data_IF_198136827053
#
_entry.id   IF_198136827053
#
_cell.length_a   1.000
_cell.length_b   1.000
_cell.length_c   1.000
_cell.angle_alpha   90.00
_cell.angle_beta   90.00
_cell.angle_gamma   90.00
#
_symmetry.space_group_name_H-M   'P 1'
#
loop_
_entity.id
_entity.type
_entity.pdbx_description
1 polymer ?
#
# COMPACT_ATOMS: atom_id res chain seq x y z
N UNK A 1 -31.15 -20.59 -7.22
CA UNK A 1 -29.98 -21.09 -7.30
C UNK A 1 -28.96 -20.62 -6.52
N UNK A 2 -28.47 -20.85 -5.54
CA UNK A 2 -27.08 -20.41 -5.37
C UNK A 2 -25.69 -20.80 -6.36
N UNK A 3 -25.15 -19.94 -6.85
CA UNK A 3 -24.05 -20.87 -7.19
C UNK A 3 -23.21 -21.63 -6.41
N UNK A 4 -22.93 -22.41 -5.70
CA UNK A 4 -21.84 -22.93 -4.59
C UNK A 4 -20.51 -22.87 -5.46
N UNK A 5 -20.16 -21.49 -5.21
CA UNK A 5 -18.81 -21.39 -5.28
C UNK A 5 -18.02 -22.91 -4.80
N UNK A 6 -16.91 -23.46 -5.25
CA UNK A 6 -15.82 -24.52 -5.13
C UNK A 6 -15.12 -24.08 -4.08
N UNK A 7 -15.36 -24.68 -2.81
CA UNK A 7 -14.42 -24.34 -1.43
C UNK A 7 -12.70 -24.92 -2.13
N UNK A 8 -11.83 -23.35 -2.79
CA UNK A 8 -10.86 -23.64 -3.10
C UNK A 8 -10.28 -24.39 -2.28
N UNK A 9 -9.06 -25.06 -1.80
CA UNK A 9 -8.62 -26.13 -0.83
C UNK A 9 -7.02 -25.28 -0.40
N UNK A 10 -6.70 -24.46 -1.00
CA UNK A 10 -5.43 -24.16 -1.06
C UNK A 10 -5.04 -22.65 -0.74
N UNK A 11 -6.25 -21.95 -0.18
CA UNK A 11 -5.63 -20.63 0.62
C UNK A 11 -4.80 -21.07 1.94
N UNK A 12 -3.69 -20.70 1.79
CA UNK A 12 -2.03 -20.82 2.92
C UNK A 12 -2.52 -19.66 3.46
N UNK A 13 -3.26 -19.58 4.75
CA UNK A 13 -2.98 -18.31 5.34
C UNK A 13 -1.62 -17.69 5.27
N UNK A 14 -1.50 -16.14 5.77
CA UNK A 14 -0.13 -15.19 5.88
C UNK A 14 0.69 -15.82 7.36
N UNK A 15 1.84 -16.43 7.00
CA UNK A 15 2.74 -17.42 7.42
C UNK A 15 3.75 -16.10 8.08
N UNK A 16 3.48 -16.01 9.16
CA UNK A 16 4.48 -14.26 9.48
C UNK A 16 5.93 -15.28 9.50
N UNK A 17 6.70 -16.53 9.79
CA UNK A 17 7.85 -17.47 9.64
C UNK A 17 7.83 -17.01 8.47
N UNK A 18 7.26 -17.81 7.37
CA UNK A 18 7.64 -17.81 5.93
C UNK A 18 8.09 -16.66 5.55
N UNK A 19 7.03 -15.44 5.71
CA UNK A 19 7.21 -14.15 5.42
C UNK A 19 8.75 -13.78 5.69
N UNK A 20 9.13 -13.80 7.48
CA UNK A 20 10.51 -13.47 7.61
C UNK A 20 11.53 -14.20 6.77
N UNK A 21 11.73 -15.60 6.92
CA UNK A 21 12.42 -16.28 6.23
C UNK A 21 12.45 -15.69 4.65
N UNK A 22 11.63 -15.50 3.82
CA UNK A 22 11.79 -14.62 2.43
C UNK A 22 12.29 -13.94 2.62
N UNK A 23 11.73 -12.95 3.65
CA UNK A 23 12.62 -11.10 3.98
C UNK A 23 14.00 -11.66 3.77
N UNK A 24 14.46 -12.35 5.12
CA UNK A 24 15.86 -12.97 4.90
C UNK A 24 16.74 -13.21 4.12
N UNK A 25 15.85 -14.25 3.44
CA UNK A 25 16.82 -14.81 2.46
C UNK A 25 16.58 -14.26 0.82
N UNK A 26 15.61 -13.19 0.90
CA UNK A 26 16.04 -12.08 -0.41
C UNK A 26 16.72 -11.16 0.15
N UNK A 27 16.81 -10.81 1.40
CA UNK A 27 17.77 -9.66 1.89
C UNK A 27 19.33 -9.97 1.65
N UNK A 28 19.59 -11.39 1.67
CA UNK A 28 20.76 -12.44 1.50
C UNK A 28 21.28 -12.44 0.58
N UNK A 29 20.58 -12.70 -0.67
CA UNK A 29 20.50 -13.05 -1.99
C UNK A 29 20.63 -11.55 -2.29
N UNK A 30 20.19 -10.40 -1.89
CA UNK A 30 20.85 -8.99 -2.68
C UNK A 30 21.73 -8.64 -2.24
N UNK A 31 22.36 -9.08 -1.17
CA UNK A 31 23.71 -8.69 -0.08
C UNK A 31 24.60 -9.59 -1.28
N UNK A 32 24.31 -10.71 -1.44
CA UNK A 32 25.41 -11.77 -2.37
C UNK A 32 25.82 -11.07 -3.76
N UNK A 33 24.67 -10.84 -4.59
CA UNK A 33 24.83 -10.45 -5.81
C UNK A 33 25.60 -8.81 -5.77
N UNK A 34 25.48 -8.26 -4.90
CA UNK A 34 25.89 -6.76 -4.26
C UNK A 34 27.72 -7.33 -3.95
N UNK A 35 27.85 -8.12 -2.91
CA UNK A 35 29.06 -8.61 -2.91
C UNK A 35 29.80 -9.35 -4.01
N UNK A 36 29.33 -10.16 -5.09
CA UNK A 36 29.80 -10.87 -6.08
C UNK A 36 30.41 -9.55 -7.27
N UNK A 37 29.34 -8.68 -7.12
CA UNK A 37 28.96 -7.40 -8.23
C UNK A 37 30.42 -6.21 -7.92
N UNK A 38 30.43 -5.81 -6.87
CA UNK A 38 30.93 -4.40 -6.55
C UNK A 38 32.01 -4.70 -6.21
N UNK A 39 33.31 -3.71 -6.54
CA UNK A 39 34.79 -3.39 -6.33
C UNK A 39 34.54 -3.87 -4.88
N UNK A 40 35.69 -4.73 -4.64
CA UNK A 40 36.20 -4.52 -3.50
C UNK A 40 36.43 -3.53 -2.55
N UNK A 41 36.27 -2.12 -2.74
CA UNK A 41 36.69 -1.00 -1.83
C UNK A 41 35.09 -0.61 -1.64
N UNK A 42 34.54 -0.82 -2.34
CA UNK A 42 32.76 -0.55 -2.54
C UNK A 42 32.05 -1.49 -1.01
N UNK A 43 32.87 -2.41 -1.38
CA UNK A 43 32.59 -3.20 -0.36
C UNK A 43 32.98 -3.13 1.33
N UNK A 44 34.51 -3.43 1.22
CA UNK A 44 35.20 -2.71 2.49
C UNK A 44 34.68 -1.54 3.01
N UNK A 45 34.18 -0.79 1.81
CA UNK A 45 33.56 1.04 2.88
C UNK A 45 32.51 0.61 3.21
N UNK A 46 31.45 -0.20 2.98
CA UNK A 46 30.29 -0.87 3.59
C UNK A 46 30.18 -1.42 5.13
N UNK A 47 31.65 -2.49 5.15
CA UNK A 47 31.72 -3.27 6.48
C UNK A 47 32.38 -1.96 7.58
N UNK A 48 33.44 -1.19 6.69
CA UNK A 48 34.32 -0.40 7.58
C UNK A 48 33.22 0.70 8.02
N UNK A 49 32.20 1.14 7.16
CA UNK A 49 31.76 2.18 7.89
C UNK A 49 31.02 2.40 9.13
N UNK A 50 30.98 3.32 9.84
CA UNK A 50 30.78 3.55 11.68
C UNK A 50 29.25 3.55 11.69
N UNK A 51 29.09 2.97 12.94
CA UNK A 51 27.77 2.66 13.47
C UNK A 51 26.84 3.64 13.05
N UNK A 52 27.36 5.41 13.52
CA UNK A 52 26.62 6.25 12.88
C UNK A 52 26.53 6.58 12.00
N UNK A 53 27.17 6.67 11.16
CA UNK A 53 26.94 6.90 9.43
C UNK A 53 25.66 5.09 8.82
N UNK A 54 26.12 4.41 9.42
CA UNK A 54 25.21 3.73 9.03
C UNK A 54 23.14 3.95 9.30
N UNK A 55 23.27 4.38 10.94
CA UNK A 55 22.04 4.82 11.16
C UNK A 55 21.75 6.30 10.45
N UNK A 56 22.61 7.12 9.99
CA UNK A 56 22.48 8.06 9.26
C UNK A 56 21.72 8.01 8.21
N UNK A 57 22.17 6.94 7.09
CA UNK A 57 22.30 6.31 5.87
C UNK A 57 20.89 5.75 5.63
N UNK A 58 20.44 5.00 6.78
CA UNK A 58 19.42 3.88 7.50
C UNK A 58 17.77 5.41 7.24
N UNK A 59 18.05 6.24 7.99
CA UNK A 59 16.80 6.95 8.51
C UNK A 59 17.24 8.01 7.08
N UNK A 60 17.79 8.34 6.55
CA UNK A 60 17.90 9.06 5.41
C UNK A 60 16.78 8.19 3.84
N UNK A 61 17.42 6.96 4.01
CA UNK A 61 16.97 6.12 3.15
C UNK A 61 15.11 5.71 3.80
N UNK A 62 15.69 5.47 4.94
CA UNK A 62 13.96 5.32 5.20
C UNK A 62 12.95 6.53 5.11
N UNK A 63 13.33 7.87 5.07
CA UNK A 63 12.85 8.69 4.35
C UNK A 63 12.37 9.00 3.06
N UNK A 64 13.71 8.51 2.17
CA UNK A 64 13.22 8.41 0.58
C UNK A 64 12.07 6.63 0.69
N UNK A 65 12.10 5.99 1.17
CA UNK A 65 10.98 5.07 1.49
C UNK A 65 9.99 5.83 1.57
N UNK A 66 9.88 6.58 2.12
CA UNK A 66 8.06 6.65 2.85
C UNK A 66 7.46 7.71 1.60
N UNK A 67 8.30 8.42 1.08
CA UNK A 67 7.75 9.16 -0.20
C UNK A 67 7.32 8.16 -1.63
N UNK A 68 8.47 7.17 -1.74
CA UNK A 68 8.38 6.02 -2.58
C UNK A 68 7.35 5.25 -2.77
N UNK A 69 6.73 4.76 -1.19
CA UNK A 69 6.29 3.84 -0.78
C UNK A 69 4.55 4.83 -1.10
N UNK A 70 4.39 6.37 -0.95
CA UNK A 70 3.38 6.90 -1.24
C UNK A 70 2.57 7.22 -2.73
N UNK A 71 3.82 7.37 -3.40
CA UNK A 71 3.65 7.40 -5.06
C UNK A 71 3.50 6.24 -5.48
N UNK A 72 3.91 4.82 -4.87
CA UNK A 72 4.04 3.74 -5.55
C UNK A 72 2.53 3.26 -5.60
N UNK A 73 1.72 4.12 -4.29
CA UNK A 73 0.38 3.23 -3.62
C UNK A 73 -0.86 4.16 -4.69
N UNK A 74 -0.21 5.42 -4.73
CA UNK A 74 -1.18 6.82 -5.30
C UNK A 74 -0.95 6.09 -6.80
N UNK A 75 0.07 6.15 -7.36
CA UNK A 75 0.47 6.25 -9.03
C UNK A 75 0.46 4.82 -9.52
N UNK A 76 1.13 3.49 -8.88
CA UNK A 76 0.85 2.23 -9.25
C UNK A 76 -0.34 1.50 -8.69
N UNK A 77 -0.37 1.68 -7.62
CA UNK A 77 -1.68 0.70 -7.19
C UNK A 77 -3.04 0.97 -7.54
N UNK A 78 -3.30 2.65 -7.47
CA UNK A 78 -4.48 3.17 -7.47
C UNK A 78 -4.55 4.17 -8.59
N UNK A 79 -3.97 4.11 -9.81
CA UNK A 79 -3.86 4.59 -10.68
C UNK A 79 -3.61 4.03 -12.31
N UNK A 80 -2.31 2.81 -12.25
CA UNK A 80 -1.89 2.07 -12.82
C UNK A 80 -1.46 3.05 -14.04
N UNK A 81 -0.06 3.76 -12.56
CA UNK A 81 0.31 4.83 -14.19
C UNK A 81 1.11 4.27 -15.36
N UNK A 82 1.78 2.98 -14.52
CA UNK A 82 3.22 2.21 -15.57
C UNK A 82 2.34 0.76 -15.90
N UNK A 83 2.01 0.62 -16.93
CA UNK A 83 1.49 -0.57 -17.22
C UNK A 83 1.90 -1.77 -17.35
N UNK A 84 3.59 -1.70 -17.15
CA UNK A 84 3.98 -3.15 -17.01
C UNK A 84 4.05 -3.23 -15.24
N UNK A 85 3.26 -2.48 -14.68
CA UNK A 85 3.57 -2.79 -13.43
C UNK A 85 1.76 -2.79 -12.74
N UNK A 86 1.08 -3.20 -14.17
CA UNK A 86 -0.65 -3.20 -14.17
C UNK A 86 -1.18 -4.54 -13.09
N UNK A 87 -0.09 -5.92 -12.75
CA UNK A 87 -0.51 -6.88 -12.22
C UNK A 87 -0.54 -5.74 -10.70
N UNK A 88 0.13 -4.93 -9.94
CA UNK A 88 -0.09 -4.34 -8.35
C UNK A 88 -1.18 -3.49 -8.86
N UNK A 89 -2.10 -2.97 -9.31
CA UNK A 89 -3.02 -2.57 -9.93
C UNK A 89 -4.59 -3.21 -9.67
N UNK A 90 -4.23 -4.22 -10.68
CA UNK A 90 -5.12 -5.43 -10.38
C UNK A 90 -5.24 -6.12 -9.41
N UNK A 91 -4.12 -6.38 -8.17
CA UNK A 91 -4.10 -7.20 -7.35
C UNK A 91 -4.54 -5.80 -6.08
N UNK A 92 -4.39 -5.24 -6.12
CA UNK A 92 -4.92 -3.80 -4.86
C UNK A 92 -5.75 -3.36 -5.12
N UNK A 93 -6.08 -2.03 -6.29
CA UNK A 93 -7.01 -1.42 -6.70
C UNK A 93 -8.57 -2.69 -7.10
N UNK A 94 -7.96 -3.02 -8.03
CA UNK A 94 -9.34 -4.14 -8.65
C UNK A 94 -9.77 -5.34 -7.90
N UNK A 95 -9.21 -5.71 -6.46
CA UNK A 95 -9.23 -7.01 -6.33
C UNK A 95 -9.26 -6.46 -4.19
N UNK A 96 -8.14 -6.11 -3.72
CA UNK A 96 -8.12 -6.10 -2.43
C UNK A 96 -9.29 -4.30 -2.10
N UNK A 97 -8.80 -3.58 -2.20
CA UNK A 97 -10.49 -2.26 -2.01
C UNK A 97 -12.01 -3.25 -2.70
N UNK A 98 -12.04 -3.51 -3.29
CA UNK A 98 -13.20 -4.00 -3.65
C UNK A 98 -13.80 -5.38 -2.70
N UNK A 99 -12.47 -5.79 -1.84
CA UNK A 99 -13.04 -6.93 -0.81
C UNK A 99 -12.86 -6.23 0.39
N UNK A 100 -12.56 -4.91 0.86
CA UNK A 100 -12.75 -4.05 2.11
C UNK A 100 -12.88 -2.79 1.91
N UNK A 101 -13.94 -2.85 1.02
CA UNK A 101 -14.61 -1.45 0.85
C UNK A 101 -15.40 -1.06 1.75
N UNK A 102 -15.78 0.31 1.76
CA UNK A 102 -16.87 0.71 2.64
C UNK A 102 -17.65 1.59 1.53
N UNK A 103 -19.26 0.81 2.10
CA UNK A 103 -19.99 1.24 0.60
C UNK A 103 -21.23 1.53 1.52
N UNK A 104 -22.03 1.90 0.50
CA UNK A 104 -23.90 1.94 0.54
C UNK A 104 -24.50 1.02 0.19
N UNK A 105 -25.60 0.25 0.99
CA UNK A 105 -26.45 -0.57 0.71
C UNK A 105 -28.11 0.34 0.66
N UNK A 106 -29.03 -0.54 -0.10
CA UNK A 106 -30.68 0.28 0.40
C UNK A 106 -31.21 -1.02 1.18
N UNK A 107 -31.76 -0.80 1.94
CA UNK A 107 -31.94 -1.62 3.40
C UNK A 107 -33.69 -0.87 3.44
N UNK A 108 -34.74 -1.67 3.52
CA UNK A 108 -36.14 -1.37 3.99
C UNK A 108 -36.19 -0.99 5.72
N UNK A 109 -36.86 -0.01 5.77
CA UNK A 109 -36.67 0.10 7.63
C UNK A 109 -38.24 -0.65 7.92
N UNK A 110 -38.46 -0.34 9.15
CA UNK A 110 -39.71 -1.18 9.86
C UNK A 110 -41.06 -1.02 9.50
N UNK A 111 -41.02 0.39 8.50
CA UNK A 111 -41.86 1.10 7.80
C UNK A 111 -41.68 0.49 5.68
N UNK A 112 -41.26 -0.13 5.68
CA UNK A 112 -41.43 -0.54 4.02
C UNK A 112 -40.51 0.30 3.77
N UNK A 113 -40.23 1.39 4.12
CA UNK A 113 -39.42 2.94 3.18
C UNK A 113 -37.77 2.39 3.03
N UNK A 114 -37.40 2.48 1.93
CA UNK A 114 -36.22 2.44 1.49
C UNK A 114 -35.21 3.62 1.96
N UNK A 115 -34.09 2.95 2.98
CA UNK A 115 -33.03 3.85 3.63
C UNK A 115 -31.53 3.05 2.96
N UNK A 116 -30.47 3.97 2.87
CA UNK A 116 -29.16 4.05 2.45
C UNK A 116 -28.56 3.95 3.96
N UNK A 117 -27.94 2.41 4.40
CA UNK A 117 -27.17 1.96 5.23
C UNK A 117 -25.77 2.16 4.77
N UNK A 118 -24.54 2.10 5.85
CA UNK A 118 -23.57 2.13 5.60
C UNK A 118 -22.87 0.63 5.71
N UNK A 119 -22.36 -0.38 4.85
CA UNK A 119 -21.58 -1.46 5.04
C UNK A 119 -20.02 -1.38 5.49
N UNK A 120 -19.68 -1.87 5.96
CA UNK A 120 -17.65 -1.87 6.22
C UNK A 120 -17.69 -3.07 5.84
N UNK A 121 -17.03 -3.87 4.89
CA UNK A 121 -16.01 -4.83 4.82
C UNK A 121 -14.15 -4.91 5.11
N UNK A 122 -14.17 -3.34 5.29
CA UNK A 122 -12.71 -3.13 5.88
C UNK A 122 -12.35 -4.42 6.45
N UNK A 123 -12.61 -4.90 7.22
CA UNK A 123 -11.81 -6.11 7.98
C UNK A 123 -11.42 -7.14 7.68
N UNK A 124 -9.97 -7.69 7.39
CA UNK A 124 -9.28 -8.70 6.73
C UNK A 124 -9.82 -10.25 7.26
N UNK A 125 -11.02 -10.92 7.14
CA UNK A 125 -11.60 -11.84 8.10
C UNK A 125 -12.14 -13.37 6.58
N UNK A 126 -11.92 -12.81 5.82
CA UNK A 126 -11.81 -14.26 5.13
C UNK A 126 -10.79 -14.40 3.85
N UNK A 127 -10.79 -15.64 3.59
CA UNK A 127 -9.18 -16.19 2.59
C UNK A 127 -9.26 -15.65 1.42
N UNK A 128 -10.26 -15.03 0.90
CA UNK A 128 -10.24 -13.62 -0.20
C UNK A 128 -9.50 -12.70 -0.07
N UNK A 129 -9.96 -11.96 0.81
CA UNK A 129 -9.51 -10.94 1.10
C UNK A 129 -8.27 -10.74 2.15
N UNK A 130 -7.63 -11.89 2.35
CA UNK A 130 -5.83 -12.18 3.24
C UNK A 130 -4.83 -12.37 1.68
N UNK A 131 -5.56 -13.20 0.32
CA UNK A 131 -4.74 -13.40 -0.39
C UNK A 131 -4.17 -12.26 -1.62
N UNK A 132 -5.45 -11.11 -1.42
CA UNK A 132 -4.99 -9.52 -2.10
C UNK A 132 -4.82 -8.42 -1.12
N UNK A 133 -4.23 -8.95 -0.02
CA UNK A 133 -3.69 -7.84 1.09
C UNK A 133 -2.32 -8.00 0.95
N UNK A 134 -1.84 -9.31 0.77
CA UNK A 134 -0.18 -8.84 0.68
C UNK A 134 0.76 -9.04 -1.00
N UNK A 135 1.89 -8.26 -0.56
CA UNK A 135 2.89 -8.17 -1.43
C UNK A 135 3.07 -9.86 -2.01
N UNK A 136 3.55 -9.89 -3.52
CA UNK A 136 4.41 -11.15 -3.81
C UNK A 136 5.68 -11.29 -3.32
N UNK A 137 6.30 -12.47 -2.75
CA UNK A 137 7.48 -12.80 -2.60
C UNK A 137 8.49 -12.09 -2.87
N UNK A 138 8.58 -11.68 -4.14
CA UNK A 138 9.48 -11.45 -4.70
C UNK A 138 9.58 -9.87 -4.56
N UNK A 139 8.84 -9.13 -3.89
CA UNK A 139 8.66 -7.63 -3.70
C UNK A 139 10.15 -6.98 -3.43
N UNK A 140 10.79 -7.77 -2.40
CA UNK A 140 11.71 -6.78 -1.98
C UNK A 140 13.48 -6.54 -2.93
N UNK A 141 13.00 -7.84 -3.83
CA UNK A 141 13.88 -8.24 -5.33
C UNK A 141 13.57 -6.67 -5.74
N UNK A 142 12.09 -6.87 -6.54
CA UNK A 142 11.56 -6.21 -7.24
C UNK A 142 11.93 -4.89 -7.27
N UNK A 143 12.16 -4.39 -5.94
CA UNK A 143 12.09 -2.62 -5.19
C UNK A 143 13.83 -2.92 -5.08
N UNK A 144 14.60 -3.72 -4.46
CA UNK A 144 16.38 -3.56 -4.06
C UNK A 144 16.99 -3.22 -5.48
N UNK A 145 16.10 -3.96 -6.81
CA UNK A 145 17.45 -3.63 -7.71
C UNK A 145 17.22 -2.44 -8.22
N UNK A 146 16.05 -1.58 -8.91
CA UNK A 146 15.72 -0.17 -8.90
C UNK A 146 16.27 0.55 -7.94
N UNK A 147 16.61 0.31 -6.40
CA UNK A 147 17.00 0.93 -5.60
C UNK A 147 18.37 1.07 -5.55
N UNK A 148 18.73 0.38 -5.54
CA UNK A 148 20.58 -0.16 -5.64
C UNK A 148 20.80 1.43 -6.92
N UNK A 149 20.59 1.36 -8.03
CA UNK A 149 20.89 2.69 -9.20
C UNK A 149 20.93 3.58 -8.33
N UNK A 150 19.85 4.17 -6.98
CA UNK A 150 20.00 5.40 -6.04
C UNK A 150 21.47 5.35 -5.14
N UNK A 151 21.55 4.11 -4.64
CA UNK A 151 22.49 3.61 -3.98
C UNK A 151 23.77 3.85 -4.62
N UNK A 152 23.64 3.40 -6.04
CA UNK A 152 25.03 3.84 -6.70
C UNK A 152 25.35 5.14 -6.48
N UNK A 153 24.51 6.21 -7.02
CA UNK A 153 24.80 7.57 -7.23
C UNK A 153 24.49 8.24 -5.85
N UNK A 154 24.46 7.90 -5.11
CA UNK A 154 24.67 8.26 -3.33
C UNK A 154 26.02 7.76 -2.54
N UNK A 155 26.20 6.74 -3.33
CA UNK A 155 27.81 6.22 -3.04
C UNK A 155 28.96 7.36 -3.48
N UNK A 156 28.79 7.13 -4.99
CA UNK A 156 29.44 8.30 -6.06
C UNK A 156 29.64 9.55 -5.29
N UNK A 157 28.65 10.36 -4.45
CA UNK A 157 28.46 11.66 -3.90
C UNK A 157 29.01 11.42 -2.58
N UNK A 158 28.92 10.24 -1.93
CA UNK A 158 29.80 10.37 -0.13
C UNK A 158 29.65 8.88 -0.04
N UNK A 159 31.27 8.61 -0.52
CA UNK A 159 31.38 6.78 -0.51
C UNK A 159 31.77 6.79 0.61
N UNK A 160 32.20 7.08 1.52
CA UNK A 160 32.37 7.00 3.19
C UNK A 160 31.22 6.60 3.68
N UNK A 161 30.17 6.76 3.16
CA UNK A 161 28.65 6.14 3.97
C UNK A 161 28.37 3.99 3.25
N UNK A 162 27.50 3.46 4.18
CA UNK A 162 27.47 2.73 4.09
C UNK A 162 25.76 2.31 3.42
N UNK A 163 25.63 3.19 1.91
CA UNK A 163 24.54 3.18 1.25
C UNK A 163 23.58 1.78 1.30
N UNK A 164 24.50 0.79 0.56
CA UNK A 164 24.04 -0.57 0.28
C UNK A 164 23.24 -1.22 1.27
N UNK A 165 24.21 -0.98 2.33
CA UNK A 165 23.91 -1.99 3.72
C UNK A 165 22.78 -1.41 4.34
N UNK A 166 23.17 0.14 4.78
CA UNK A 166 21.70 0.64 5.17
C UNK A 166 20.66 0.58 4.11
N UNK A 167 20.93 0.80 2.99
CA UNK A 167 19.94 1.22 2.19
C UNK A 167 18.86 -0.04 2.16
N UNK A 168 19.47 -1.45 1.76
CA UNK A 168 18.85 -2.46 1.45
C UNK A 168 17.87 -2.64 3.08
N UNK A 169 18.84 -2.62 4.09
CA UNK A 169 17.96 -2.84 5.35
C UNK A 169 16.87 -2.10 5.73
N UNK A 170 17.07 -0.82 5.16
CA UNK A 170 15.95 0.16 5.40
C UNK A 170 15.30 -0.24 4.43
N UNK A 171 15.29 -0.74 3.01
CA UNK A 171 14.39 -1.10 2.24
C UNK A 171 13.55 -2.55 2.83
N UNK A 172 13.79 -3.58 3.53
CA UNK A 172 13.83 -4.52 4.06
C UNK A 172 12.76 -4.42 5.31
N UNK A 173 13.35 -3.13 6.01
CA UNK A 173 12.74 -3.30 7.30
C UNK A 173 11.41 -2.28 6.83
N UNK A 174 11.06 -1.78 5.79
CA UNK A 174 10.07 -0.71 4.94
C UNK A 174 9.01 -2.23 4.53
N UNK A 175 9.12 -2.69 3.81
CA UNK A 175 8.18 -3.34 3.49
C UNK A 175 8.15 -4.47 4.81
N UNK A 176 8.83 -5.30 5.54
CA UNK A 176 8.37 -5.34 6.82
C UNK A 176 7.59 -4.85 7.73
N UNK A 177 8.08 -3.74 7.83
CA UNK A 177 6.93 -1.97 8.81
C UNK A 177 5.39 -2.38 7.89
N UNK A 178 5.70 -1.99 6.74
CA UNK A 178 4.26 -1.82 5.76
C UNK A 178 3.19 -2.91 5.75
N UNK A 179 3.94 -4.85 5.58
CA UNK A 179 2.97 -5.65 5.70
C UNK A 179 2.51 -6.10 6.87
N UNK A 180 3.28 -6.17 8.35
CA UNK A 180 2.70 -5.81 9.65
C UNK A 180 1.69 -4.88 9.60
N UNK A 181 2.03 -3.39 9.60
CA UNK A 181 1.13 -2.51 9.83
C UNK A 181 0.07 -2.70 8.81
N UNK A 182 -0.29 -2.74 7.70
CA UNK A 182 -1.54 -2.94 6.99
C UNK A 182 -1.95 -4.37 7.94
N UNK A 183 -1.73 -5.33 7.84
CA UNK A 183 -2.14 -6.65 8.66
C UNK A 183 -3.10 -5.91 9.86
N UNK A 184 -2.47 -5.33 10.94
CA UNK A 184 -2.63 -5.10 11.94
C UNK A 184 -3.98 -4.20 11.75
N UNK A 185 -3.70 -2.84 11.20
CA UNK A 185 -4.67 -2.16 10.45
C UNK A 185 -6.50 -2.45 10.05
N UNK A 186 -6.24 -3.55 9.21
CA UNK A 186 -7.27 -4.40 8.95
C UNK A 186 -7.56 -5.49 10.24
N UNK A 187 -7.43 -5.07 11.20
CA UNK A 187 -7.53 -6.01 12.39
C UNK A 187 -9.26 -5.70 12.47
N UNK A 188 -10.24 -6.61 12.77
CA UNK A 188 -11.40 -6.37 13.09
C UNK A 188 -11.68 -5.08 14.41
N UNK A 189 -12.25 -4.26 13.84
CA UNK A 189 -12.82 -3.13 15.40
C UNK A 189 -12.82 -3.44 16.76
N UNK A 190 -13.20 -5.06 16.79
CA UNK A 190 -13.20 -5.87 17.95
C UNK A 190 -12.10 -5.69 18.49
N UNK A 191 -11.13 -6.04 17.86
CA UNK A 191 -9.51 -6.05 18.29
C UNK A 191 -9.01 -4.23 18.87
N UNK A 192 -9.62 -3.65 17.93
CA UNK A 192 -9.15 -1.80 18.31
C UNK A 192 -10.31 -1.62 19.82
N UNK A 193 -11.38 -1.84 19.67
CA UNK A 193 -12.37 -1.18 21.13
C UNK A 193 -11.39 -1.12 22.21
N UNK A 194 -11.26 -2.12 22.57
CA UNK A 194 -10.02 -1.60 24.02
C UNK A 194 -9.28 -0.55 23.99
N UNK A 195 -8.10 -0.84 22.72
CA UNK A 195 -7.63 0.87 23.03
C UNK A 195 -7.90 1.77 22.43
N UNK A 196 -9.22 2.10 21.32
CA UNK A 196 -10.15 3.34 20.98
C UNK A 196 -10.76 3.43 22.73
N UNK A 197 -11.01 2.86 23.26
CA UNK A 197 -11.91 3.01 24.63
C UNK A 197 -10.65 3.69 25.58
N UNK A 198 -9.59 3.47 25.59
CA UNK A 198 -8.81 4.07 26.88
C UNK A 198 -9.00 5.47 26.87
N UNK A 199 -9.11 5.69 28.77
CA UNK A 199 -9.40 7.19 29.33
C UNK A 199 -8.51 8.26 28.31
N UNK A 200 -7.35 7.73 28.43
CA UNK A 200 -6.29 8.60 27.91
C UNK A 200 -5.77 8.67 26.36
N UNK A 201 -5.75 7.67 25.38
CA UNK A 201 -4.91 6.98 24.19
C UNK A 201 -6.03 6.65 23.43
N UNK A 202 -7.24 6.77 23.55
CA UNK A 202 -8.24 6.28 22.78
C UNK A 202 -8.49 7.42 21.80
N UNK A 203 -8.42 8.73 21.70
CA UNK A 203 -7.86 9.47 20.87
C UNK A 203 -6.96 9.22 19.66
N UNK A 204 -5.91 8.85 20.09
CA UNK A 204 -4.97 8.43 19.15
C UNK A 204 -4.86 7.02 18.39
N UNK A 205 -5.49 5.94 19.12
CA UNK A 205 -5.77 4.96 18.71
C UNK A 205 -7.00 4.88 17.78
N UNK A 206 -8.11 5.91 18.06
CA UNK A 206 -9.60 6.16 17.00
C UNK A 206 -8.44 6.21 15.89
N UNK A 207 -7.67 7.88 16.08
CA UNK A 207 -6.73 8.34 14.78
C UNK A 207 -5.78 7.12 13.70
N UNK A 208 -5.10 5.71 14.50
CA UNK A 208 -4.30 4.84 14.01
C UNK A 208 -5.15 3.97 13.53
N UNK A 209 -6.16 3.31 14.01
CA UNK A 209 -7.33 2.46 13.09
C UNK A 209 -7.58 3.29 12.27
N UNK A 210 -8.42 4.86 12.43
CA UNK A 210 -9.15 5.55 11.17
C UNK A 210 -8.27 6.05 9.88
N UNK A 211 -6.92 6.01 10.22
CA UNK A 211 -6.03 6.56 9.15
C UNK A 211 -6.63 5.31 7.56
N UNK A 212 -5.78 4.40 8.21
CA UNK A 212 -6.02 3.02 6.93
C UNK A 212 -7.48 2.50 6.56
N UNK A 213 -8.36 3.13 7.63
CA UNK A 213 -10.05 2.68 7.09
C UNK A 213 -10.51 3.64 6.34
N UNK A 214 -10.27 5.31 6.63
CA UNK A 214 -10.56 6.39 5.76
C UNK A 214 -10.04 5.92 4.05
N UNK A 215 -8.87 5.79 3.77
CA UNK A 215 -8.33 5.29 2.83
C UNK A 215 -9.02 3.84 1.80
N UNK A 216 -10.01 3.01 2.39
CA UNK A 216 -11.12 2.56 1.94
C UNK A 216 -11.98 2.97 1.71
N UNK A 217 -12.58 3.72 2.93
CA UNK A 217 -13.80 5.33 1.95
C UNK A 217 -13.56 5.93 1.10
N UNK A 218 -12.03 6.10 1.05
CA UNK A 218 -11.93 7.52 -0.17
C UNK A 218 -10.29 7.58 -0.61
N UNK A 219 -10.17 6.65 -1.45
CA UNK A 219 -8.85 6.08 -1.87
C UNK A 219 -8.12 6.81 -2.33
N UNK A 220 -7.63 8.48 -2.54
CA UNK A 220 -7.32 9.72 -2.99
C UNK A 220 -6.52 10.13 -1.41
N UNK A 221 -6.81 9.78 -0.43
CA UNK A 221 -5.78 9.83 0.77
C UNK A 221 -5.85 8.63 1.22
N UNK A 222 -4.45 9.51 2.41
CA UNK A 222 -3.79 8.53 3.35
C UNK A 222 -3.08 7.02 2.83
N UNK A 223 -2.42 7.52 2.26
CA UNK A 223 -1.65 6.50 1.21
C UNK A 223 -0.49 5.84 1.65
N UNK A 224 -0.09 6.24 2.76
CA UNK A 224 1.61 6.03 3.79
C UNK A 224 0.82 4.72 4.62
N UNK A 225 1.03 3.63 4.37
CA UNK A 225 1.07 2.42 5.68
C UNK A 225 2.14 2.53 6.43
N UNK A 226 3.43 1.81 5.92
CA UNK A 226 4.48 1.90 6.50
C UNK A 226 5.59 3.75 7.10
N UNK A 227 4.81 4.65 6.38
CA UNK A 227 5.25 5.80 6.61
C UNK A 227 6.69 5.84 6.65
N UNK A 228 7.05 6.84 7.36
CA UNK A 228 8.24 7.52 8.08
C UNK A 228 8.37 6.89 9.55
N UNK A 229 8.58 5.51 9.48
CA UNK A 229 8.58 4.57 10.88
C UNK A 229 6.47 4.66 11.66
N UNK A 230 5.70 4.42 10.97
CA UNK A 230 4.60 4.60 10.70
C UNK A 230 4.17 5.70 11.27
N UNK A 231 5.07 6.77 10.77
CA UNK A 231 4.29 8.32 10.80
C UNK A 231 4.07 9.06 9.38
N UNK A 232 2.64 9.40 8.59
CA UNK A 232 2.40 9.11 7.77
C UNK A 232 3.18 10.44 7.30
N UNK A 233 4.60 10.60 7.16
CA UNK A 233 4.98 12.20 6.63
C UNK A 233 4.28 12.14 5.31
N UNK A 234 4.65 11.66 4.19
CA UNK A 234 4.42 11.98 2.72
C UNK A 234 2.83 12.84 2.60
N UNK A 235 1.88 11.89 3.46
CA UNK A 235 0.80 12.24 3.43
C UNK A 235 0.52 13.87 3.75
N UNK A 236 1.28 14.20 5.18
CA UNK A 236 1.28 15.69 5.35
C UNK A 236 1.69 16.24 4.45
N UNK A 237 2.70 15.83 4.13
CA UNK A 237 3.74 16.94 3.37
C UNK A 237 3.04 16.88 1.83
N UNK A 238 2.09 16.36 1.31
CA UNK A 238 1.66 16.33 0.40
C UNK A 238 0.07 16.43 0.02
N UNK A 239 -0.62 17.41 1.74
CA UNK A 239 -1.95 17.44 1.68
C UNK A 239 -2.54 16.30 1.72
N UNK A 240 -2.79 15.30 2.16
CA UNK A 240 -3.51 14.18 1.74
C UNK A 240 -4.15 12.98 3.16
N UNK A 241 -2.96 13.73 4.27
CA UNK A 241 -3.56 13.48 5.42
C UNK A 241 -4.81 13.53 5.97
N UNK A 242 -5.98 12.59 6.20
CA UNK A 242 -7.37 13.13 6.90
C UNK A 242 -7.69 12.05 7.73
N UNK A 243 -7.93 12.42 8.74
CA UNK A 243 -8.71 11.60 10.36
C UNK A 243 -10.12 11.87 10.17
N UNK A 244 -10.43 10.43 9.98
CA UNK A 244 -12.04 10.01 10.23
C UNK A 244 -12.59 10.78 11.23
N UNK A 245 -13.93 11.51 11.29
CA UNK A 245 -14.51 11.83 12.03
C UNK A 245 -15.63 10.41 12.49
N UNK A 246 -15.66 9.56 11.80
CA UNK A 246 -16.40 8.20 12.39
C UNK A 246 -15.97 7.02 11.61
N UNK A 247 -15.91 5.89 12.57
CA UNK A 247 -15.21 4.87 12.22
C UNK A 247 -16.28 3.95 11.11
N UNK A 248 -17.34 4.43 10.81
CA UNK A 248 -18.52 3.90 9.52
C UNK A 248 -18.62 2.63 9.78
N UNK A 249 -19.06 2.27 11.03
CA UNK A 249 -20.18 1.12 11.64
C UNK A 249 -21.44 0.93 10.47
N UNK A 250 -21.21 -0.49 10.14
CA UNK A 250 -22.07 -1.03 9.45
C UNK A 250 -23.82 -0.97 10.37
N UNK A 251 -24.75 -0.35 9.07
CA UNK A 251 -25.97 -0.04 9.48
C UNK A 251 -26.32 1.39 10.28
N UNK A 252 -25.26 2.17 10.65
CA UNK A 252 -25.33 3.05 10.62
C UNK A 252 -26.07 4.25 9.39
N UNK A 253 -26.49 5.18 9.14
CA UNK A 253 -27.38 6.14 7.81
C UNK A 253 -26.60 6.33 6.98
N UNK A 254 -26.15 6.24 5.87
CA UNK A 254 -25.87 6.92 5.26
C UNK A 254 -25.41 8.80 4.68
N UNK A 255 -24.36 9.18 5.11
CA UNK A 255 -23.79 10.76 5.18
C UNK A 255 -22.70 10.66 3.86
N UNK A 256 -22.93 11.44 2.98
CA UNK A 256 -21.93 11.95 1.46
C UNK A 256 -21.11 12.63 2.50
N UNK A 257 -21.50 13.57 3.43
CA UNK A 257 -20.45 14.28 4.41
C UNK A 257 -19.18 13.84 4.67
N UNK A 258 -19.52 11.96 5.16
CA UNK A 258 -18.38 11.59 5.78
C UNK A 258 -16.90 10.75 4.97
N UNK A 259 -17.06 11.29 3.21
CA UNK A 259 -16.27 11.07 2.76
C UNK A 259 -15.56 12.19 1.47
N UNK A 260 -15.23 12.87 2.18
CA UNK A 260 -14.86 14.14 1.78
C UNK A 260 -13.41 13.92 1.31
N UNK A 261 -12.59 14.09 0.04
CA UNK A 261 -11.00 14.32 -0.30
C UNK A 261 -10.82 15.07 0.40
N UNK A 262 -9.12 14.96 0.23
CA UNK A 262 -8.52 15.90 0.24
C UNK A 262 -8.30 17.15 -0.33
N UNK A 263 -7.40 18.00 -0.47
CA UNK A 263 -7.52 19.00 -1.83
C UNK A 263 -5.50 18.62 -1.62
N UNK A 264 -4.89 17.76 -2.14
CA UNK A 264 -3.50 17.37 -2.25
C UNK A 264 -2.44 18.70 -2.66
N UNK A 265 -1.13 19.08 -2.47
CA UNK A 265 -0.74 19.88 -3.39
C UNK A 265 -0.62 19.91 -4.69
N UNK A 266 -0.01 21.05 -5.74
CA UNK A 266 -0.11 21.05 -6.74
C UNK A 266 0.16 20.06 -7.46
N UNK A 267 1.65 19.93 -6.87
CA UNK A 267 2.62 18.48 -7.69
C UNK A 267 1.77 17.60 -7.89
N UNK A 268 0.94 16.98 -6.73
CA UNK A 268 0.32 15.21 -6.43
C UNK A 268 -1.12 15.69 -7.73
N UNK A 269 -1.74 16.79 -7.43
CA UNK A 269 -2.75 16.97 -8.30
C UNK A 269 -2.63 16.96 -9.95
N UNK A 270 -1.35 17.72 -10.36
CA UNK A 270 -0.61 17.60 -11.73
C UNK A 270 -0.25 15.99 -11.99
N UNK A 271 -0.03 15.19 -11.26
CA UNK A 271 0.54 13.75 -11.40
C UNK A 271 -1.14 13.14 -11.37
N UNK A 272 -2.06 13.50 -10.83
CA UNK A 272 -3.13 12.74 -10.75
C UNK A 272 -3.90 13.19 -11.91
N UNK A 273 -4.04 14.52 -12.78
CA UNK A 273 -4.54 14.73 -13.58
C UNK A 273 -3.66 13.96 -15.11
N UNK A 274 -2.40 13.77 -15.05
CA UNK A 274 -1.72 13.16 -15.82
C UNK A 274 -2.34 11.92 -15.99
N UNK A 275 -2.06 11.01 -14.88
CA UNK A 275 -2.65 9.81 -14.49
C UNK A 275 -3.84 9.33 -15.03
N UNK A 276 -4.73 10.25 -15.11
CA UNK A 276 -5.93 9.91 -15.22
C UNK A 276 -6.17 10.40 -16.75
N UNK A 277 -5.41 10.64 -17.46
CA UNK A 277 -5.77 10.85 -18.75
C UNK A 277 -5.06 9.93 -19.80
N UNK A 278 -4.10 9.21 -18.99
CA UNK A 278 -3.37 8.21 -19.91
C UNK A 278 -4.12 7.09 -19.44
N UNK A 279 -5.05 6.81 -18.30
CA UNK A 279 -6.07 5.87 -18.10
C UNK A 279 -7.02 6.12 -18.90
N UNK A 280 -7.61 7.34 -19.11
CA UNK A 280 -8.76 7.13 -20.18
C UNK A 280 -8.28 7.03 -21.76
N UNK A 281 -6.77 7.62 -22.40
CA UNK A 281 -6.71 7.12 -23.21
C UNK A 281 -6.33 5.68 -23.67
N UNK A 282 -6.02 4.87 -22.43
CA UNK A 282 -5.79 3.14 -22.62
C UNK A 282 -7.41 2.61 -22.90
N UNK A 283 -8.06 3.50 -21.78
CA UNK A 283 -9.58 2.51 -21.56
C UNK A 283 -10.07 2.53 -23.23
N UNK A 284 -10.52 3.55 -23.99
CA UNK A 284 -10.21 4.50 -25.56
C UNK A 284 -9.67 3.46 -26.11
N UNK A 285 -8.52 3.06 -26.33
CA UNK A 285 -8.05 2.34 -27.11
C UNK A 285 -8.22 0.78 -26.99
N UNK A 286 -8.59 0.17 -26.13
CA UNK A 286 -8.75 -1.21 -25.68
C UNK A 286 -10.15 -1.39 -26.02
N UNK A 287 -11.50 -0.21 -25.52
CA UNK A 287 -12.87 -0.06 -26.62
C UNK A 287 -12.72 -0.12 -27.57
N UNK A 288 -11.76 0.61 -28.14
CA UNK A 288 -11.86 0.58 -30.46
C UNK A 288 -11.64 -0.34 -30.56
N UNK A 289 -10.30 -1.66 -29.81
CA UNK A 289 -9.95 -2.92 -30.41
C UNK A 289 -11.03 -3.94 -30.04
N UNK A 290 -11.69 -3.64 -29.34
CA UNK A 290 -12.81 -4.40 -28.68
C UNK A 290 -13.84 -4.11 -29.81
N UNK A 291 -14.21 -2.93 -30.40
CA UNK A 291 -15.62 -2.88 -31.00
C UNK A 291 -14.85 -3.23 -32.67
N UNK A 292 -13.09 -3.14 -32.74
CA UNK A 292 -13.04 -4.29 -34.39
C UNK A 292 -12.92 -5.39 -34.04
N UNK A 293 -12.72 -5.98 -32.90
CA UNK A 293 -12.71 -7.78 -32.88
C UNK A 293 -14.04 -8.02 -32.76
N UNK A 294 -15.08 -7.51 -32.63
CA UNK A 294 -16.37 -7.51 -32.82
C UNK A 294 -17.09 -7.23 -34.34
N UNK A 295 -16.71 -6.61 -34.92
CA UNK A 295 -16.64 -6.20 -35.81
C UNK A 295 -16.21 -7.18 -36.92
N UNK A 296 -15.03 -7.99 -37.15
CA UNK A 296 -14.29 -9.00 -37.48
C UNK A 296 -15.17 -10.53 -37.54
N UNK A 297 -16.24 -10.22 -36.67
CA UNK A 297 -16.56 -11.83 -36.24
C UNK A 297 -17.36 -12.02 -36.80
N UNK A 298 -18.17 -11.07 -37.00
CA UNK A 298 -19.87 -10.60 -37.53
C UNK A 298 -19.82 -10.74 -39.39
N UNK A 299 -18.67 -11.04 -39.92
CA UNK A 299 -18.42 -10.87 -41.39
C UNK A 299 -17.40 -11.94 -41.86
#
# INVERSE_FOLDING_TARGET
MSKVVPKDKTARGFSGPLFAITIVLSLGALFSAFYLVAPRSVWAAQVSASWLKFVFAFVVISAVNCFAEYLFHRLVLHKEAFPFLGGFYQAHHCTHHPLTRISKEKVKDGSGREILVLVNDYPITRPEQKESSIFPWYSLISFGVPMSLLFVLLWWSLPSFPWFFAGLGALAFSLTLYEVAHFIEHLPLTWWLPLIDHPRWGWFWTKAYGFHLYHHAVIECNEGISGFFLFPLADIVFGTFKTPDTLFVTGEGWDPSKFKKPTPVWLIRWLDAWTDKLQKSRRAKLFAKAKLAKASVVN
#
